data_IF_854711501605
#
_entry.id   IF_854711501605
#
_cell.length_a   1.000
_cell.length_b   1.000
_cell.length_c   1.000
_cell.angle_alpha   90.00
_cell.angle_beta   90.00
_cell.angle_gamma   90.00
#
_symmetry.space_group_name_H-M   'P 1'
#
loop_
_entity.id
_entity.type
_entity.pdbx_description
1 polymer ?
#
# COMPACT_ATOMS: atom_id res chain seq x y z
N UNK A 1 7.65 6.46 11.70
CA UNK A 1 6.41 6.27 11.37
C UNK A 1 5.90 4.54 11.70
N UNK A 2 4.76 4.27 11.86
CA UNK A 2 4.32 2.93 11.74
C UNK A 2 3.91 2.96 10.55
N UNK A 3 3.81 1.89 10.18
CA UNK A 3 2.70 1.60 8.77
C UNK A 3 1.72 0.44 9.63
N UNK A 4 0.54 0.27 8.79
CA UNK A 4 -0.08 -0.95 9.41
C UNK A 4 0.32 -2.32 8.85
N UNK A 5 -0.07 -3.30 9.50
CA UNK A 5 0.31 -4.52 8.85
C UNK A 5 -0.34 -4.48 7.20
N UNK A 6 -1.25 -4.31 7.16
CA UNK A 6 -2.40 -3.53 5.70
C UNK A 6 -1.76 -3.59 4.74
N UNK A 7 -0.25 -2.49 4.71
CA UNK A 7 0.38 -2.40 3.58
C UNK A 7 1.02 -3.43 3.40
N UNK A 8 1.34 -4.39 4.04
CA UNK A 8 2.37 -5.91 4.15
C UNK A 8 1.50 -6.56 3.21
N UNK A 9 0.44 -6.56 3.87
CA UNK A 9 -0.96 -7.31 3.12
C UNK A 9 -0.83 -7.46 2.16
N UNK A 10 -1.13 -6.22 1.29
CA UNK A 10 -1.51 -5.48 -0.02
C UNK A 10 -0.24 -5.83 -0.89
N UNK A 11 0.71 -5.46 -0.51
CA UNK A 11 2.05 -5.43 -1.48
C UNK A 11 2.40 -6.92 -1.40
N UNK A 12 2.44 -8.15 -0.55
CA UNK A 12 2.03 -9.30 -0.42
C UNK A 12 1.15 -10.23 -1.59
N UNK A 13 -0.01 -9.28 -1.65
CA UNK A 13 -1.01 -9.96 -2.28
C UNK A 13 -1.24 -9.39 -3.95
N UNK A 14 -0.07 -7.94 -4.21
CA UNK A 14 -0.15 -7.57 -5.63
C UNK A 14 1.17 -8.46 -6.18
N UNK A 15 2.35 -9.22 -5.38
CA UNK A 15 2.83 -9.90 -5.86
C UNK A 15 2.44 -11.28 -6.01
N UNK A 16 1.54 -12.01 -5.37
CA UNK A 16 1.15 -13.11 -5.73
C UNK A 16 0.28 -12.96 -7.10
N UNK A 17 -0.69 -12.51 -7.04
CA UNK A 17 -1.73 -11.88 -8.15
C UNK A 17 -0.63 -11.75 -9.61
N UNK A 18 0.75 -10.27 -9.24
CA UNK A 18 1.47 -11.04 -10.18
C UNK A 18 2.40 -12.01 -10.59
N UNK A 19 2.60 -13.16 -10.51
CA UNK A 19 3.21 -13.97 -9.97
C UNK A 19 2.52 -15.20 -10.59
N UNK A 20 1.19 -15.04 -10.16
CA UNK A 20 -0.21 -16.11 -10.96
C UNK A 20 -0.01 -15.69 -12.47
N UNK A 21 0.24 -14.89 -12.99
CA UNK A 21 0.03 -14.22 -13.90
C UNK A 21 -1.52 -14.75 -14.76
N UNK A 22 -2.37 -14.71 -14.69
CA UNK A 22 -3.48 -15.60 -14.78
C UNK A 22 -4.85 -14.40 -14.98
N UNK A 23 -5.24 -14.85 -15.55
CA UNK A 23 -6.61 -13.58 -16.71
C UNK A 23 -7.78 -13.86 -15.20
N UNK A 24 -7.62 -14.96 -14.69
CA UNK A 24 -8.55 -16.06 -13.64
C UNK A 24 -8.36 -14.40 -12.96
N UNK A 25 -9.52 -13.93 -11.65
CA UNK A 25 -9.37 -13.73 -10.49
C UNK A 25 -9.13 -14.99 -9.39
N UNK A 26 -8.54 -14.30 -8.84
CA UNK A 26 -8.18 -15.09 -7.22
C UNK A 26 -9.06 -14.77 -6.37
N UNK A 27 -9.78 -16.11 -5.80
CA UNK A 27 -10.82 -15.40 -4.53
C UNK A 27 -10.15 -15.57 -2.91
N UNK A 28 -10.67 -14.23 -2.34
CA UNK A 28 -9.95 -13.98 -1.24
C UNK A 28 -9.33 -15.18 -0.57
N UNK A 29 -9.95 -15.78 0.14
CA UNK A 29 -9.74 -17.67 0.92
C UNK A 29 -8.83 -17.99 0.39
N UNK A 30 -8.05 -17.59 -0.93
CA UNK A 30 -6.65 -18.38 -1.28
C UNK A 30 -5.84 -17.47 -1.26
N UNK A 31 -5.59 -15.88 -1.25
CA UNK A 31 -5.09 -15.33 -0.91
C UNK A 31 -4.51 -14.78 0.58
N UNK A 32 -5.65 -15.39 1.42
CA UNK A 32 -5.89 -15.70 2.88
C UNK A 32 -4.42 -16.69 3.23
N UNK A 33 -4.69 -18.08 2.47
CA UNK A 33 -4.18 -19.35 3.03
C UNK A 33 -3.01 -18.77 2.21
N UNK A 34 -2.50 -18.61 1.02
CA UNK A 34 -1.61 -18.00 0.10
C UNK A 34 -0.48 -17.44 2.06
N UNK A 35 -0.70 -16.73 2.49
CA UNK A 35 0.09 -16.12 3.73
C UNK A 35 -0.74 -16.20 5.48
N UNK A 36 -1.34 -17.08 5.16
CA UNK A 36 -2.00 -17.33 6.22
C UNK A 36 -2.82 -16.30 7.49
N UNK A 37 -3.34 -15.50 6.57
CA UNK A 37 -3.85 -14.34 7.20
C UNK A 37 -5.27 -14.64 7.01
N UNK A 38 -5.83 -13.87 7.93
CA UNK A 38 -7.59 -13.61 8.03
C UNK A 38 -8.10 -13.52 7.06
N UNK A 39 -8.99 -14.04 6.65
CA UNK A 39 -9.84 -13.81 5.13
C UNK A 39 -10.85 -12.66 5.46
N UNK A 40 -11.43 -12.57 6.48
CA UNK A 40 -12.43 -10.98 6.29
C UNK A 40 -11.29 -9.54 6.43
N UNK A 41 -10.68 -9.64 7.51
CA UNK A 41 -9.42 -8.98 7.57
C UNK A 41 -8.66 -8.63 6.39
N UNK A 42 -8.22 -9.41 5.51
CA UNK A 42 -7.51 -9.51 4.25
C UNK A 42 -8.62 -8.64 3.06
N UNK A 43 -10.02 -8.33 3.12
CA UNK A 43 -10.99 -8.59 2.28
C UNK A 43 -10.87 -6.96 2.32
N UNK A 44 -10.71 -6.69 3.32
CA UNK A 44 -10.95 -5.45 3.67
C UNK A 44 -9.85 -4.37 3.34
N UNK A 45 -8.38 -4.90 3.33
CA UNK A 45 -7.67 -4.69 2.55
C UNK A 45 -7.72 -4.55 1.12
N UNK A 46 -7.76 -5.68 0.04
CA UNK A 46 -7.89 -5.84 -1.07
C UNK A 46 -9.03 -4.95 -1.33
N UNK A 47 -10.01 -4.54 -0.73
CA UNK A 47 -11.24 -3.49 -1.45
C UNK A 47 -10.96 -2.26 -1.56
N UNK A 48 -9.81 -2.23 -0.27
CA UNK A 48 -9.33 -0.43 -0.75
C UNK A 48 -8.01 -0.39 -2.08
N UNK A 49 -7.66 -1.63 -2.11
CA UNK A 49 -7.00 -1.62 -3.36
C UNK A 49 -8.03 -1.21 -4.48
N UNK A 50 -8.97 -1.96 -4.89
CA UNK A 50 -10.25 -2.02 -5.87
C UNK A 50 -9.97 -0.39 -5.61
N UNK A 51 -10.77 0.00 -4.47
CA UNK A 51 -10.76 1.41 -4.69
C UNK A 51 -9.98 2.47 -5.34
N UNK A 52 -8.75 2.10 -4.99
CA UNK A 52 -8.05 2.84 -5.37
C UNK A 52 -7.58 2.06 -7.36
N UNK A 53 -8.05 1.20 -7.38
CA UNK A 53 -7.84 0.89 -9.24
C UNK A 53 -6.85 0.37 -9.34
N UNK A 54 -5.89 -0.02 -8.35
CA UNK A 54 -5.14 -1.35 -8.28
C UNK A 54 -5.42 -2.62 -8.58
N UNK A 55 -6.67 -3.15 -8.15
CA UNK A 55 -7.16 -4.46 -7.97
C UNK A 55 -8.73 -4.43 -9.08
N UNK A 56 -8.70 -5.18 -9.55
CA UNK A 56 -10.30 -5.45 -9.99
C UNK A 56 -11.31 -6.69 -9.22
N UNK A 57 -12.21 -6.44 -8.55
CA UNK A 57 -13.17 -7.43 -8.11
C UNK A 57 -14.12 -8.35 -9.16
N UNK A 58 -14.08 -9.02 -9.11
CA UNK A 58 -15.01 -9.62 -10.03
C UNK A 58 -16.19 -10.82 -8.72
N UNK A 59 -17.44 -10.72 -8.99
CA UNK A 59 -18.68 -11.20 -8.40
C UNK A 59 -18.80 -12.76 -8.07
N UNK A 60 -19.18 -13.54 -7.47
CA UNK A 60 -20.15 -14.78 -7.56
C UNK A 60 -18.81 -15.88 -6.91
N UNK A 61 -19.46 -16.92 -7.44
CA UNK A 61 -18.58 -18.30 -6.80
C UNK A 61 -17.27 -18.56 -7.81
N UNK A 62 -17.00 -18.01 -8.56
CA UNK A 62 -15.97 -18.28 -9.03
C UNK A 62 -15.31 -16.73 -9.97
N UNK A 63 -15.01 -16.06 -8.57
CA UNK A 63 -14.95 -14.49 -8.74
C UNK A 63 -13.80 -14.39 -7.53
N UNK A 64 -12.84 -13.29 -7.15
CA UNK A 64 -11.62 -13.44 -6.68
C UNK A 64 -11.29 -11.13 -7.14
N UNK A 65 -10.23 -11.67 -6.85
CA UNK A 65 -9.28 -10.35 -7.24
C UNK A 65 -8.35 -10.98 -8.52
N UNK A 66 -8.03 -9.40 -8.96
CA UNK A 66 -6.82 -9.70 -10.23
C UNK A 66 -5.88 -7.98 -10.24
N UNK A 67 -4.94 -8.00 -10.61
CA UNK A 67 -4.65 -6.91 -10.99
C UNK A 67 -5.15 -5.80 -11.94
N UNK A 68 -5.52 -4.68 -11.67
CA UNK A 68 -6.43 -3.80 -12.39
C UNK A 68 -5.56 -3.25 -13.62
N UNK A 69 -4.06 -3.26 -13.06
CA UNK A 69 -2.98 -2.48 -14.42
C UNK A 69 -1.94 -3.45 -14.47
N UNK A 70 -1.36 -3.50 -15.45
CA UNK A 70 0.51 -4.12 -15.83
C UNK A 70 0.96 -3.66 -14.15
N UNK A 71 1.83 -4.69 -13.38
CA UNK A 71 2.59 -4.36 -12.40
C UNK A 71 3.43 -3.69 -12.49
N UNK A 72 4.14 -2.85 -13.62
CA UNK A 72 5.25 -2.10 -13.89
C UNK A 72 4.40 -0.59 -13.60
N UNK A 73 2.73 -0.07 -13.96
CA UNK A 73 2.62 1.09 -13.68
C UNK A 73 1.86 1.02 -12.32
N UNK A 74 1.82 -0.02 -11.45
CA UNK A 74 1.54 -0.14 -9.79
C UNK A 74 2.48 0.08 -8.79
N UNK A 75 2.41 1.49 -8.32
CA UNK A 75 3.57 1.97 -7.45
C UNK A 75 3.88 1.29 -6.11
N UNK A 76 4.55 1.25 -4.97
CA UNK A 76 4.68 0.69 -4.02
C UNK A 76 3.80 1.86 -3.24
N UNK A 77 4.13 3.30 -3.97
CA UNK A 77 3.32 4.69 -3.06
C UNK A 77 1.30 4.13 -3.11
N UNK A 78 1.03 3.72 -4.67
CA UNK A 78 -0.39 3.48 -4.71
C UNK A 78 -0.81 2.63 -3.52
N UNK A 79 0.11 1.83 -3.58
CA UNK A 79 -0.37 0.44 -2.16
C UNK A 79 -0.59 1.03 -1.15
N UNK A 80 0.54 1.76 -0.79
CA UNK A 80 0.72 1.92 0.68
C UNK A 80 -0.66 3.64 0.86
N UNK A 81 -0.75 4.82 -0.30
CA UNK A 81 -1.98 5.18 -0.25
C UNK A 81 -3.13 4.90 -0.07
N UNK A 82 -3.43 3.92 -0.77
CA UNK A 82 -4.46 3.06 -0.84
C UNK A 82 -5.24 2.39 0.38
N UNK A 83 -4.31 1.99 1.23
CA UNK A 83 -4.25 1.34 2.41
C UNK A 83 -4.71 2.23 3.89
N UNK A 84 -3.55 3.28 4.04
CA UNK A 84 -3.35 3.74 5.03
C UNK A 84 -4.40 5.30 4.67
N UNK A 85 -4.32 5.57 3.59
CA UNK A 85 -5.30 6.91 3.32
C UNK A 85 -4.04 8.20 2.94
N UNK A 86 -4.97 9.35 3.31
CA UNK A 86 -4.01 10.60 2.72
C UNK A 86 -3.52 11.52 4.16
N UNK A 87 -3.42 10.98 5.07
CA UNK A 87 -3.58 11.53 6.26
C UNK A 87 -1.18 11.86 6.29
N UNK A 88 -0.97 12.89 6.23
CA UNK A 88 0.03 13.34 6.98
C UNK A 88 1.08 12.39 8.02
N UNK A 89 1.86 12.41 7.94
CA UNK A 89 2.80 11.40 9.36
C UNK A 89 2.81 12.29 10.10
N UNK A 90 2.89 14.15 9.44
CA UNK A 90 3.37 14.76 10.90
C UNK A 90 2.29 16.04 10.80
N UNK A 91 1.45 16.32 11.84
CA UNK A 91 0.21 17.44 11.62
C UNK A 91 1.03 18.94 12.55
N UNK A 92 1.16 19.71 11.81
CA UNK A 92 1.69 21.41 12.63
C UNK A 92 0.11 21.81 12.94
N UNK A 93 -0.17 21.77 14.52
CA UNK A 93 -1.08 22.32 14.99
C UNK A 93 -0.85 23.66 15.53
N UNK A 94 0.45 24.29 15.25
CA UNK A 94 0.50 25.78 15.50
C UNK A 94 1.77 26.57 16.97
N UNK A 95 1.30 25.01 17.62
CA UNK A 95 1.94 25.29 18.87
C UNK A 95 3.51 26.27 19.96
N UNK A 96 3.83 26.98 18.77
CA UNK A 96 4.75 28.25 18.51
C UNK A 96 3.68 29.59 18.84
N UNK A 97 2.88 29.88 18.81
CA UNK A 97 1.77 30.81 18.53
C UNK A 97 1.50 30.61 20.25
N UNK A 98 1.15 29.86 20.67
CA UNK A 98 0.77 29.45 22.14
C UNK A 98 2.23 29.34 23.12
N UNK A 99 1.57 29.71 24.55
CA UNK A 99 2.63 29.90 25.66
C UNK A 99 3.49 30.88 25.69
N UNK A 100 5.03 30.66 25.61
CA UNK A 100 5.68 31.79 25.11
C UNK A 100 5.56 32.62 23.51
N UNK A 101 4.96 31.88 22.58
CA UNK A 101 4.82 32.74 21.24
C UNK A 101 3.28 33.57 21.51
N UNK A 102 2.64 33.50 22.59
CA UNK A 102 1.15 33.84 22.60
C UNK A 102 1.05 35.31 22.68
N UNK A 103 2.01 36.22 23.20
CA UNK A 103 1.68 37.57 22.93
C UNK A 103 3.25 38.11 21.73
N UNK A 104 3.61 37.05 20.93
CA UNK A 104 4.74 37.49 19.70
C UNK A 104 3.64 38.00 18.78
N UNK A 105 4.19 39.42 18.17
CA UNK A 105 3.71 39.78 16.84
C UNK A 105 3.38 38.79 15.33
N UNK A 106 2.02 38.48 15.48
CA UNK A 106 1.49 38.03 14.00
C UNK A 106 2.53 37.66 12.95
N UNK A 107 3.50 39.13 12.46
CA UNK A 107 4.59 38.71 11.13
C UNK A 107 5.85 37.72 11.78
N UNK A 108 5.93 37.23 12.75
CA UNK A 108 6.65 36.36 13.60
C UNK A 108 6.13 35.05 12.69
N UNK A 109 5.20 34.86 12.55
CA UNK A 109 4.40 33.47 12.10
C UNK A 109 4.41 33.40 10.92
N UNK A 110 4.91 34.59 9.63
CA UNK A 110 3.78 34.16 8.40
C UNK A 110 4.68 33.42 7.64
N UNK A 111 5.79 32.91 8.12
CA UNK A 111 6.54 31.84 7.57
C UNK A 111 6.05 30.42 7.97
N UNK A 112 5.91 29.41 7.13
CA UNK A 112 5.63 28.13 7.85
C UNK A 112 6.75 27.93 9.01
N UNK A 113 6.11 27.13 9.89
CA UNK A 113 6.69 26.79 10.83
C UNK A 113 8.45 25.60 10.56
N UNK A 114 9.09 26.24 10.85
CA UNK A 114 10.08 25.62 10.63
C UNK A 114 10.32 23.81 10.83
N UNK A 115 10.12 23.49 12.18
CA UNK A 115 9.87 22.07 12.03
C UNK A 115 8.95 21.36 11.51
N UNK A 116 7.67 22.09 10.79
CA UNK A 116 6.55 21.78 10.15
C UNK A 116 7.21 21.34 8.83
N UNK A 117 8.47 22.25 8.41
CA UNK A 117 8.90 22.65 7.05
C UNK A 117 9.70 20.88 7.03
N UNK A 118 10.50 21.00 7.64
CA UNK A 118 12.31 19.88 7.74
C UNK A 118 11.03 18.52 7.71
N UNK A 119 10.03 18.34 8.90
CA UNK A 119 8.93 17.26 9.29
C UNK A 119 8.42 16.59 7.21
N UNK A 120 7.71 17.88 6.69
CA UNK A 120 7.33 17.78 5.71
C UNK A 120 8.01 17.34 4.27
N UNK A 121 9.48 17.89 4.78
CA UNK A 121 10.18 17.80 3.30
C UNK A 121 10.74 16.08 3.72
N UNK A 122 10.72 15.35 5.18
CA UNK A 122 11.54 13.62 5.27
C UNK A 122 10.20 13.03 4.78
N UNK A 123 8.78 13.44 4.88
CA UNK A 123 8.09 13.15 4.54
C UNK A 123 7.54 12.17 2.91
N UNK A 124 8.08 13.73 1.94
CA UNK A 124 7.82 13.79 0.94
C UNK A 124 9.03 12.88 0.31
N UNK A 125 10.58 13.08 0.99
CA UNK A 125 11.46 12.30 0.82
C UNK A 125 11.14 10.78 0.34
N UNK A 126 10.61 10.21 1.67
CA UNK A 126 9.87 8.73 1.76
C UNK A 126 8.80 8.27 0.57
N UNK A 127 7.96 9.26 0.51
CA UNK A 127 6.97 9.17 -0.28
C UNK A 127 7.42 8.97 -2.15
N UNK A 128 8.21 9.43 -1.70
CA UNK A 128 9.17 9.63 -3.77
C UNK A 128 9.89 8.50 -3.81
N UNK A 129 10.77 7.93 -2.64
CA UNK A 129 11.47 6.52 -2.65
C UNK A 129 10.19 5.34 -2.94
N UNK A 130 8.95 5.55 -2.46
CA UNK A 130 8.20 4.37 -2.83
C UNK A 130 7.60 4.75 -4.20
N UNK A 131 7.25 5.91 -4.62
CA UNK A 131 6.88 6.08 -5.71
C UNK A 131 7.71 5.80 -7.01
N UNK A 132 9.52 5.68 -6.53
CA UNK A 132 10.11 5.52 -7.55
C UNK A 132 10.27 3.56 -7.83
N UNK A 133 9.20 2.75 -6.83
CA UNK A 133 9.74 1.34 -6.92
C UNK A 133 8.47 0.71 -7.89
N UNK A 134 8.03 0.09 -8.10
CA UNK A 134 6.90 -0.62 -9.19
C UNK A 134 6.51 -2.00 -8.41
N UNK A 135 5.54 -2.86 -8.72
CA UNK A 135 5.04 -4.34 -8.38
C UNK A 135 6.67 -4.82 -8.98
N UNK A 136 6.56 -4.65 -10.76
CA UNK A 136 7.10 -4.91 -11.43
C UNK A 136 8.94 -4.94 -11.32
N UNK A 137 9.14 -4.05 -10.31
CA UNK A 137 10.79 -3.83 -9.88
C UNK A 137 10.98 -4.89 -8.84
N UNK A 138 9.96 -5.07 -7.92
CA UNK A 138 10.16 -6.51 -7.08
C UNK A 138 9.85 -7.44 -7.53
N UNK A 139 9.52 -7.78 -8.55
CA UNK A 139 9.22 -8.89 -9.06
C UNK A 139 10.83 -9.17 -9.65
N UNK A 140 11.26 -8.22 -10.17
CA UNK A 140 12.65 -8.91 -10.96
C UNK A 140 13.82 -8.93 -10.03
N UNK A 141 13.86 -8.34 -8.91
CA UNK A 141 14.79 -8.84 -7.43
C UNK A 141 14.18 -10.12 -6.87
N UNK A 142 13.50 -10.63 -6.85
CA UNK A 142 12.35 -11.98 -6.24
C UNK A 142 13.63 -12.97 -6.76
N UNK A 143 13.58 -13.89 -5.24
CA UNK A 143 14.15 -15.17 -6.02
C UNK A 143 13.56 -15.82 -6.87
N UNK A 144 14.23 -16.43 -8.08
CA UNK A 144 13.97 -17.55 -9.15
C UNK A 144 12.37 -18.16 -8.52
N UNK A 145 13.05 -18.69 -7.44
CA UNK A 145 11.94 -20.02 -7.15
C UNK A 145 10.46 -19.48 -6.06
N UNK A 146 10.58 -18.50 -6.07
CA UNK A 146 9.20 -17.47 -5.50
C UNK A 146 8.09 -17.58 -6.07
N UNK A 147 7.81 -17.12 -7.19
CA UNK A 147 7.00 -17.45 -8.17
C UNK A 147 6.78 -18.72 -8.45
N UNK A 148 7.31 -20.03 -8.78
CA UNK A 148 6.70 -21.26 -8.77
C UNK A 148 7.01 -21.86 -7.07
N UNK A 149 7.02 -21.24 -6.00
CA UNK A 149 6.50 -21.63 -4.92
C UNK A 149 5.07 -21.26 -4.83
N UNK A 150 4.79 -20.44 -5.25
CA UNK A 150 3.63 -19.57 -4.76
C UNK A 150 2.26 -20.43 -5.78
N UNK A 151 2.80 -20.64 -7.15
CA UNK A 151 2.46 -20.88 -8.20
C UNK A 151 1.62 -22.61 -7.64
N UNK A 152 2.52 -23.09 -7.11
CA UNK A 152 2.13 -25.03 -6.52
C UNK A 152 1.20 -25.00 -5.74
N UNK A 153 1.52 -24.10 -4.30
CA UNK A 153 0.79 -23.98 -3.13
C UNK A 153 -0.75 -23.30 -3.62
N UNK A 154 -0.79 -22.52 -5.09
CA UNK A 154 -1.95 -22.05 -5.58
C UNK A 154 -2.57 -23.10 -5.77
N UNK A 155 -2.10 -24.03 -6.80
CA UNK A 155 -2.54 -25.02 -7.81
C UNK A 155 -3.00 -26.02 -6.55
N UNK A 156 -2.20 -26.61 -5.36
CA UNK A 156 -2.60 -27.57 -4.27
C UNK A 156 -3.54 -27.96 -3.69
N UNK A 157 -4.10 -26.33 -4.14
CA UNK A 157 -5.64 -26.17 -3.21
C UNK A 157 -6.20 -26.26 -3.84
N UNK A 158 -6.59 -26.17 -5.63
CA UNK A 158 -7.79 -25.91 -6.14
C UNK A 158 -8.24 -26.97 -6.61
N UNK A 159 -7.43 -27.91 -6.42
CA UNK A 159 -8.64 -29.19 -6.67
C UNK A 159 -9.05 -29.26 -5.43
#
# INVERSE_FOLDING_TARGET
MRMGEGVEWGLHCCLALAWLEDEAPVPTGRLAALFELPPVYLKKRLQSLVRAGILDSVPGMRGGFRLARPPAEITLMDIVAAVEGPDDAFRCTEIRQRGAGAEAPAREFTRPCGVATAMRRAELAWRRELAAQTVADLLSVSPSGAPGRVRRHYERRSG
#
